data_IF_102478046943
#
_entry.id   IF_102478046943
#
_cell.length_a   1.000
_cell.length_b   1.000
_cell.length_c   1.000
_cell.angle_alpha   90.00
_cell.angle_beta   90.00
_cell.angle_gamma   90.00
#
_symmetry.space_group_name_H-M   'P 1'
#
loop_
_entity.id
_entity.type
_entity.pdbx_description
1 polymer ?
#
# COMPACT_ATOMS: atom_id res chain seq x y z
N UNK A 1 29.96 -25.99 -11.27
CA UNK A 1 29.39 -25.06 -9.92
C UNK A 1 30.14 -24.71 -8.60
N UNK A 2 31.76 -25.34 -8.86
CA UNK A 2 32.38 -24.75 -7.68
C UNK A 2 32.28 -23.14 -7.04
N UNK A 3 33.10 -22.52 -8.35
CA UNK A 3 32.74 -20.84 -8.19
C UNK A 3 31.77 -20.38 -7.75
N UNK A 4 30.73 -21.06 -8.24
CA UNK A 4 29.43 -20.14 -7.66
C UNK A 4 29.22 -19.93 -6.03
N UNK A 5 29.26 -21.50 -5.68
CA UNK A 5 29.20 -22.04 -4.14
C UNK A 5 30.12 -20.99 -3.36
N UNK A 6 31.26 -21.12 -4.14
CA UNK A 6 32.62 -20.31 -3.09
C UNK A 6 32.23 -18.70 -3.18
N UNK A 7 31.92 -18.04 -4.19
CA UNK A 7 30.95 -16.67 -4.14
C UNK A 7 29.80 -16.76 -3.36
N UNK A 8 29.11 -16.81 -3.06
CA UNK A 8 27.82 -17.13 -2.39
C UNK A 8 28.64 -17.34 -0.46
N UNK A 9 28.54 -18.61 -0.64
CA UNK A 9 29.96 -18.30 0.74
C UNK A 9 30.37 -17.60 1.20
N UNK A 10 31.29 -16.39 0.22
CA UNK A 10 32.03 -15.08 0.56
C UNK A 10 31.78 -13.81 0.46
N UNK A 11 30.42 -14.17 -0.81
CA UNK A 11 29.57 -12.97 -0.64
C UNK A 11 27.83 -12.87 -0.71
N UNK A 12 27.82 -13.76 -0.42
CA UNK A 12 26.14 -13.86 -0.69
C UNK A 12 25.31 -13.99 0.38
N UNK A 13 25.75 -13.78 1.85
CA UNK A 13 25.54 -13.47 3.10
C UNK A 13 25.07 -12.05 3.16
N UNK A 14 24.04 -11.60 2.74
CA UNK A 14 23.83 -10.14 3.70
C UNK A 14 23.94 -10.14 5.08
N UNK A 15 24.86 -9.08 4.95
CA UNK A 15 24.83 -8.99 6.77
C UNK A 15 23.58 -7.92 7.71
N UNK A 16 23.76 -7.73 8.76
CA UNK A 16 22.64 -6.85 9.39
C UNK A 16 22.62 -5.47 8.76
N UNK A 17 23.49 -4.98 8.25
CA UNK A 17 23.95 -3.91 7.63
C UNK A 17 22.67 -3.56 6.52
N UNK A 18 22.87 -4.33 5.54
CA UNK A 18 22.05 -4.46 4.36
C UNK A 18 20.52 -5.46 4.60
N UNK A 19 19.76 -3.92 5.06
CA UNK A 19 18.83 -4.08 4.76
C UNK A 19 17.90 -4.10 3.80
N UNK A 20 17.29 -5.40 3.63
CA UNK A 20 16.74 -5.80 2.24
C UNK A 20 15.57 -5.06 2.00
N UNK A 21 15.53 -3.75 1.28
CA UNK A 21 14.25 -2.82 0.91
C UNK A 21 13.51 -2.45 2.17
N UNK A 22 14.13 -1.86 3.18
CA UNK A 22 13.32 -1.32 4.21
C UNK A 22 14.08 0.32 3.93
N UNK A 23 13.12 1.25 3.82
CA UNK A 23 13.84 2.75 3.56
C UNK A 23 14.11 3.28 5.12
N UNK A 24 15.19 3.74 4.90
CA UNK A 24 15.89 4.77 6.04
C UNK A 24 14.96 5.61 5.74
N UNK A 25 14.12 5.76 7.59
CA UNK A 25 13.26 7.04 8.41
C UNK A 25 12.06 6.62 7.47
N UNK A 26 11.07 7.93 8.29
CA UNK A 26 9.50 7.63 8.13
C UNK A 26 9.65 7.96 6.73
N UNK A 27 7.87 7.03 5.82
CA UNK A 27 7.75 7.84 4.69
C UNK A 27 7.46 9.09 4.62
N UNK A 28 7.51 9.90 3.83
CA UNK A 28 6.98 10.97 3.48
C UNK A 28 5.51 11.34 3.05
N UNK A 29 5.08 12.51 2.87
CA UNK A 29 3.72 12.77 2.31
C UNK A 29 3.70 13.34 0.92
N UNK A 30 3.20 13.01 -0.11
CA UNK A 30 3.59 12.85 -1.69
C UNK A 30 2.51 12.63 -2.58
N UNK A 31 2.38 13.61 -3.70
CA UNK A 31 1.36 12.91 -4.45
C UNK A 31 1.70 11.86 -5.12
N UNK A 32 0.22 11.11 -5.29
CA UNK A 32 1.18 10.08 -6.31
C UNK A 32 1.54 9.94 -7.44
N UNK A 33 1.36 10.84 -8.46
CA UNK A 33 2.60 11.19 -9.02
C UNK A 33 4.37 11.29 -8.93
N UNK A 34 4.62 12.08 -7.71
CA UNK A 34 6.13 12.14 -7.06
C UNK A 34 6.02 10.84 -6.80
N UNK A 35 5.43 9.80 -5.99
CA UNK A 35 5.87 8.77 -5.29
C UNK A 35 6.26 7.51 -6.73
N UNK A 36 5.61 7.90 -7.92
CA UNK A 36 6.16 6.94 -9.17
C UNK A 36 6.93 7.51 -9.81
N UNK A 37 7.74 8.27 -9.65
CA UNK A 37 8.81 9.04 -10.46
C UNK A 37 10.04 8.65 -11.13
N UNK A 38 10.48 7.96 -9.53
CA UNK A 38 12.09 7.34 -9.17
C UNK A 38 12.00 5.76 -8.88
N UNK A 39 10.51 5.40 -9.35
CA UNK A 39 10.54 3.98 -9.17
C UNK A 39 10.90 3.03 -9.94
N UNK A 40 11.80 1.77 -9.47
CA UNK A 40 11.64 0.29 -10.27
C UNK A 40 10.40 -0.07 -10.68
N UNK A 41 9.47 -0.53 -11.60
CA UNK A 41 8.20 -0.74 -11.41
C UNK A 41 7.77 -1.63 -10.50
N UNK A 42 8.63 -2.76 -9.89
CA UNK A 42 8.43 -3.47 -9.25
C UNK A 42 7.94 -2.86 -7.69
N UNK A 43 8.49 -1.64 -7.02
CA UNK A 43 8.15 -0.89 -6.58
C UNK A 43 6.79 -0.35 -6.49
N UNK A 44 6.01 0.04 -7.72
CA UNK A 44 5.06 0.97 -7.22
C UNK A 44 3.89 0.35 -7.03
N UNK A 45 3.98 -0.95 -5.73
CA UNK A 45 2.69 -1.21 -5.27
C UNK A 45 2.36 -1.12 -4.09
N UNK A 46 1.43 -1.12 -3.26
CA UNK A 46 1.27 -0.83 -2.16
C UNK A 46 1.55 -1.36 -1.19
N UNK A 47 2.65 -0.44 0.16
CA UNK A 47 2.86 -1.21 1.01
C UNK A 47 2.30 -0.94 2.52
N UNK A 48 2.63 -1.59 3.47
CA UNK A 48 2.14 -2.05 4.57
C UNK A 48 2.54 -1.14 5.13
N UNK A 49 1.37 -0.25 5.94
CA UNK A 49 0.98 0.63 6.77
C UNK A 49 1.37 0.75 7.79
N UNK A 50 2.41 1.36 8.56
CA UNK A 50 2.68 1.05 10.21
C UNK A 50 1.58 2.28 10.67
N UNK A 51 1.27 1.95 11.97
CA UNK A 51 0.24 2.54 13.21
C UNK A 51 0.63 4.14 13.02
N UNK A 52 1.74 4.59 12.91
CA UNK A 52 1.95 5.95 13.01
C UNK A 52 1.87 7.06 11.87
N UNK A 53 2.47 5.46 10.39
CA UNK A 53 1.83 6.52 9.48
C UNK A 53 0.88 6.53 8.88
N UNK A 54 -0.22 6.29 9.25
CA UNK A 54 -1.83 5.99 9.13
C UNK A 54 -2.59 7.26 10.28
N UNK A 55 -1.59 7.33 11.71
CA UNK A 55 -2.01 8.89 12.57
C UNK A 55 -1.76 10.02 11.80
N UNK A 56 -0.77 10.10 11.58
CA UNK A 56 0.30 11.02 10.83
C UNK A 56 -0.60 11.75 9.69
N UNK A 57 -0.85 10.73 9.02
CA UNK A 57 -1.78 11.07 7.32
C UNK A 57 -3.42 11.81 7.40
N UNK A 58 -3.75 10.69 8.42
CA UNK A 58 -5.59 10.71 8.58
C UNK A 58 -5.53 11.25 10.28
N UNK A 59 -4.85 11.76 10.89
CA UNK A 59 -5.09 12.22 12.20
C UNK A 59 -6.00 11.40 13.37
N UNK A 60 -5.56 10.31 12.69
CA UNK A 60 -6.69 8.98 13.34
C UNK A 60 -6.25 7.70 12.61
N UNK A 61 -6.72 6.78 13.72
CA UNK A 61 -6.07 5.44 13.10
C UNK A 61 -6.45 5.15 11.98
N UNK A 62 -8.02 5.82 11.45
CA UNK A 62 -8.51 4.76 10.63
C UNK A 62 -9.45 4.12 11.27
N UNK A 63 -10.68 4.08 10.17
CA UNK A 63 -11.86 3.64 10.07
C UNK A 63 -12.19 2.07 10.04
N UNK A 64 -11.66 2.17 8.42
CA UNK A 64 -11.65 1.01 7.58
C UNK A 64 -10.25 0.93 7.46
N UNK A 65 -10.30 -0.54 7.06
CA UNK A 65 -8.60 -1.56 6.57
C UNK A 65 -8.73 -2.30 5.64
N UNK A 66 -7.80 -2.44 4.80
CA UNK A 66 -7.97 -3.58 3.83
C UNK A 66 -6.25 -4.50 4.27
N UNK A 67 -6.56 -5.64 4.57
CA UNK A 67 -5.50 -6.63 4.74
C UNK A 67 -5.31 -7.17 3.75
N UNK A 68 -4.07 -7.82 3.12
CA UNK A 68 -3.77 -8.54 2.47
C UNK A 68 -4.11 -10.35 3.33
N UNK A 69 -4.11 -10.43 3.97
CA UNK A 69 -3.66 -11.66 4.81
C UNK A 69 -4.37 -11.43 6.75
N UNK A 70 -4.84 -12.25 7.22
CA UNK A 70 -4.59 -12.23 8.60
C UNK A 70 -3.49 -12.04 9.44
N UNK A 71 -3.39 -11.15 10.35
CA UNK A 71 -2.20 -10.63 11.34
C UNK A 71 -1.21 -9.76 10.35
N UNK A 72 -1.57 -9.41 8.97
CA UNK A 72 -0.79 -8.50 8.26
C UNK A 72 -1.45 -6.96 8.27
N UNK A 73 -0.45 -6.30 8.03
CA UNK A 73 -0.57 -4.77 8.08
C UNK A 73 -1.02 -4.10 6.84
N UNK A 74 -2.06 -3.42 7.37
CA UNK A 74 -3.29 -3.07 6.32
C UNK A 74 -2.09 -2.05 5.31
N UNK A 75 -2.63 -2.14 3.62
CA UNK A 75 -2.05 -1.76 2.53
C UNK A 75 -2.63 -0.50 2.35
N UNK A 76 -4.10 0.05 2.82
CA UNK A 76 -4.89 1.13 2.42
C UNK A 76 -5.62 1.14 3.65
N UNK A 77 -5.92 2.07 3.90
CA UNK A 77 -7.08 2.46 5.56
C UNK A 77 -7.32 3.67 4.75
N UNK A 78 -8.74 4.07 5.06
CA UNK A 78 -9.78 4.82 5.19
C UNK A 78 -10.18 5.32 6.57
N UNK A 79 -10.32 7.02 6.83
CA UNK A 79 -11.59 7.46 7.62
C UNK A 79 -12.94 7.36 7.36
N UNK A 80 -13.68 5.95 6.83
CA UNK A 80 -14.75 5.91 6.46
C UNK A 80 -16.02 7.33 5.40
N UNK A 81 -15.24 8.62 6.07
CA UNK A 81 -16.18 9.68 5.04
C UNK A 81 -15.33 9.93 4.03
N UNK A 82 -14.29 9.06 3.05
CA UNK A 82 -13.85 9.51 2.08
C UNK A 82 -12.56 9.41 1.69
N UNK A 83 -11.43 9.85 3.11
CA UNK A 83 -10.50 9.96 3.19
C UNK A 83 -9.73 8.56 3.35
N UNK A 84 -8.88 8.26 2.46
CA UNK A 84 -7.72 7.12 2.22
C UNK A 84 -6.27 7.27 2.35
N UNK A 85 -5.36 6.67 3.20
CA UNK A 85 -3.98 6.56 2.43
C UNK A 85 -3.44 5.24 2.24
N UNK A 86 -2.59 5.23 1.32
CA UNK A 86 -2.00 4.37 0.84
C UNK A 86 -0.13 4.27 1.33
N UNK A 87 0.51 3.41 1.37
CA UNK A 87 2.02 3.84 1.34
C UNK A 87 2.61 3.34 -0.16
N UNK A 88 2.80 4.25 -1.46
CA UNK A 88 3.64 3.21 -2.80
C UNK A 88 4.99 4.18 -2.34
N UNK A 89 5.78 3.22 -3.22
CA UNK A 89 6.88 3.42 -3.33
C UNK A 89 8.04 4.11 -2.25
N UNK A 90 7.43 3.62 -1.26
CA UNK A 90 7.58 4.10 0.05
C UNK A 90 7.09 5.53 0.80
N UNK A 91 6.33 6.43 -0.10
CA UNK A 91 5.43 7.66 0.14
C UNK A 91 4.28 7.09 0.60
N UNK A 92 3.97 8.09 1.53
CA UNK A 92 2.56 8.62 1.68
C UNK A 92 1.56 9.04 0.99
N UNK A 93 0.57 8.18 0.43
CA UNK A 93 0.17 9.37 -0.44
C UNK A 93 -1.76 8.82 -0.10
N UNK A 94 -2.38 10.08 -0.10
CA UNK A 94 -3.69 10.49 -0.22
C UNK A 94 -4.29 10.32 -0.96
N UNK A 95 -5.70 9.46 -1.28
CA UNK A 95 -6.48 9.33 -1.87
C UNK A 95 -8.07 9.82 -1.25
N UNK A 96 -8.73 10.18 -2.26
CA UNK A 96 -10.02 10.82 -1.37
C UNK A 96 -11.36 10.35 -2.40
N UNK A 97 -12.41 10.02 -1.67
CA UNK A 97 -13.83 10.11 -2.56
C UNK A 97 -14.65 10.86 -2.45
N UNK A 98 -15.67 11.20 -3.03
CA UNK A 98 -16.53 12.17 -2.80
C UNK A 98 -18.31 11.33 -1.74
N UNK A 99 -17.97 10.05 -1.96
CA UNK A 99 -19.27 9.20 -1.02
C UNK A 99 -18.17 8.43 0.37
N UNK A 100 -18.81 8.24 0.96
CA UNK A 100 -18.42 7.35 2.23
C UNK A 100 -18.11 5.51 1.34
N UNK A 101 -16.88 5.46 2.17
CA UNK A 101 -16.48 4.24 1.46
C UNK A 101 -16.52 2.88 2.32
N UNK A 102 -17.15 3.26 3.35
CA UNK A 102 -17.41 1.75 4.63
C UNK A 102 -17.99 0.53 3.86
N UNK A 103 -18.67 0.53 2.55
CA UNK A 103 -19.29 -0.45 2.08
C UNK A 103 -18.57 -0.75 0.36
N UNK A 104 -17.69 -0.27 0.50
CA UNK A 104 -16.94 -0.15 -0.57
C UNK A 104 -16.93 1.45 -1.44
N UNK A 105 -16.03 1.31 -2.50
CA UNK A 105 -16.18 2.52 -3.54
C UNK A 105 -14.58 2.65 -4.10
N UNK A 106 -14.50 3.52 -4.81
CA UNK A 106 -13.47 4.37 -5.69
C UNK A 106 -13.24 5.47 -4.89
N UNK A 107 -11.47 5.44 -4.16
CA UNK A 107 -10.31 6.68 -3.67
C UNK A 107 -10.02 7.16 -5.16
N UNK A 108 -9.45 8.02 -5.77
CA UNK A 108 -8.47 9.15 -6.01
C UNK A 108 -7.80 9.55 -5.62
N UNK A 109 -6.62 9.72 -6.44
CA UNK A 109 -5.25 10.98 -6.01
C UNK A 109 -5.28 11.24 -7.80
N UNK A 110 -4.64 12.41 -7.82
CA UNK A 110 -3.79 12.69 -9.41
C UNK A 110 -3.36 11.48 -9.69
N UNK A 111 -3.54 11.01 -11.04
CA UNK A 111 -2.69 9.87 -11.88
C UNK A 111 -3.40 8.60 -11.63
N UNK A 112 -4.28 8.35 -10.52
CA UNK A 112 -4.86 6.69 -10.12
C UNK A 112 -5.84 7.13 -9.51
N UNK A 113 -6.07 5.42 -8.87
CA UNK A 113 -7.29 5.06 -8.44
C UNK A 113 -6.93 3.53 -7.26
N UNK A 114 -7.84 3.85 -6.15
CA UNK A 114 -7.93 2.31 -5.85
C UNK A 114 -9.61 2.28 -5.92
N UNK A 115 -10.09 1.00 -6.37
CA UNK A 115 -10.85 0.07 -6.45
C UNK A 115 -11.28 -0.30 -5.64
N UNK A 116 -12.04 -0.32 -4.60
CA UNK A 116 -12.58 -1.64 -3.43
C UNK A 116 -14.05 -1.94 -3.45
N UNK A 117 -13.95 -3.34 -3.34
CA UNK A 117 -15.66 -3.87 -3.67
C UNK A 117 -15.20 -4.80 -2.31
N UNK A 118 -15.93 -4.90 -1.22
CA UNK A 118 -16.14 -5.69 -0.59
C UNK A 118 -16.77 -7.27 -0.63
N UNK A 119 -16.18 -7.95 -0.07
CA UNK A 119 -16.91 -9.74 -0.03
C UNK A 119 -18.15 -9.71 0.62
N UNK A 120 -18.94 -10.99 0.03
CA UNK A 120 -20.58 -10.53 0.85
C UNK A 120 -20.59 -11.30 2.27
N UNK A 121 -19.56 -11.54 2.50
CA UNK A 121 -19.71 -12.15 4.22
C UNK A 121 -18.61 -11.05 5.11
N UNK A 122 -19.18 -10.15 5.74
CA UNK A 122 -18.69 -9.26 6.59
C UNK A 122 -17.65 -8.21 6.18
N UNK A 123 -16.90 -8.39 4.41
CA UNK A 123 -15.87 -7.97 4.10
C UNK A 123 -14.66 -8.86 3.80
N UNK A 124 -15.18 -10.06 4.09
CA UNK A 124 -14.08 -11.37 3.92
C UNK A 124 -13.93 -11.47 2.40
N UNK A 125 -12.60 -11.88 1.86
CA UNK A 125 -12.85 -11.64 0.45
C UNK A 125 -12.79 -11.00 -0.08
N UNK A 126 -13.01 -9.32 -0.12
CA UNK A 126 -12.88 -8.45 -0.22
C UNK A 126 -11.47 -8.13 -1.37
N UNK A 127 -11.81 -7.39 -2.58
CA UNK A 127 -10.69 -7.36 -3.39
C UNK A 127 -10.66 -5.24 -3.56
N UNK A 128 -9.33 -5.44 -3.91
CA UNK A 128 -9.05 -3.74 -4.25
C UNK A 128 -7.82 -3.88 -5.43
N UNK A 129 -8.39 -2.91 -6.23
CA UNK A 129 -7.60 -2.69 -7.80
C UNK A 129 -6.71 -1.48 -7.28
N UNK A 130 -5.79 -1.20 -7.67
CA UNK A 130 -4.89 -0.63 -8.13
C UNK A 130 -4.78 0.22 -9.68
N UNK A 131 -4.87 1.50 -9.92
CA UNK A 131 -4.98 1.54 -11.04
C UNK A 131 -4.30 2.93 -10.90
N UNK A 132 -2.96 2.81 -12.13
CA UNK A 132 -2.58 4.04 -12.43
C UNK A 132 -3.12 4.49 -13.65
N UNK A 133 -2.98 5.66 -13.61
CA UNK A 133 -3.61 6.29 -15.52
C UNK A 133 -2.71 7.39 -16.04
N UNK A 134 -1.88 7.45 -15.42
CA UNK A 134 -0.64 8.58 -16.12
C UNK A 134 0.34 7.78 -17.34
N UNK A 135 1.21 8.32 -17.17
CA UNK A 135 2.21 7.93 -18.18
C UNK A 135 2.44 6.45 -18.73
N UNK A 136 2.56 5.86 -17.57
CA UNK A 136 2.62 4.28 -17.27
C UNK A 136 1.88 3.49 -16.81
N UNK A 137 0.65 3.18 -17.66
CA UNK A 137 -0.44 2.71 -16.99
C UNK A 137 -0.19 0.94 -16.57
N UNK A 138 -0.50 1.25 -15.41
CA UNK A 138 -0.55 -0.57 -14.41
C UNK A 138 -1.97 -0.37 -13.80
N UNK A 139 -2.47 -1.80 -13.59
CA UNK A 139 -2.96 -2.05 -12.92
C UNK A 139 -2.97 -3.25 -12.39
N UNK A 140 -2.88 -3.28 -10.85
CA UNK A 140 -2.70 -4.30 -9.75
C UNK A 140 -4.02 -4.89 -8.96
N UNK A 141 -4.28 -6.07 -9.14
CA UNK A 141 -5.26 -6.66 -7.95
C UNK A 141 -4.74 -7.33 -6.65
N UNK A 142 -5.67 -7.10 -6.02
CA UNK A 142 -5.38 -7.70 -4.71
C UNK A 142 -6.83 -8.15 -4.00
N UNK A 143 -6.35 -9.37 -3.00
CA UNK A 143 -7.40 -10.50 -2.67
C UNK A 143 -6.95 -9.95 -1.05
N UNK A 144 -7.94 -9.83 -0.13
CA UNK A 144 -7.89 -9.83 1.06
C UNK A 144 -8.89 -9.73 2.07
N UNK A 145 -8.81 -9.03 3.23
CA UNK A 145 -9.85 -8.61 4.00
C UNK A 145 -10.41 -7.13 3.89
N UNK A 146 -11.51 -6.79 4.29
CA UNK A 146 -12.25 -5.22 4.34
C UNK A 146 -12.87 -5.21 5.35
N UNK A 147 -12.07 -4.71 7.03
CA UNK A 147 -12.28 -4.16 7.78
C UNK A 147 -12.99 -2.87 8.11
N UNK A 148 -13.79 -2.27 8.81
CA UNK A 148 -14.37 -1.25 9.27
C UNK A 148 -14.68 -1.31 10.74
N UNK A 149 -14.12 -0.60 11.84
CA UNK A 149 -14.60 -0.92 13.07
C UNK A 149 -15.36 0.50 13.42
N UNK A 150 -16.77 0.01 13.87
CA UNK A 150 -17.70 0.99 14.00
C UNK A 150 -17.71 0.76 15.54
#
# INVERSE_FOLDING_TARGET
MRFLIDDIEANGEAGPEWPLGEADGPAEMEGLQEAIATPVIAGIRPAPLKAEEITRALGSDGQCRFIRAVNADPILVTDGAGNGVAKISGSLVNFTSQDTVTSGGVLSADGGQFTLAPGDADGEDATLLFELTGETPLTVGFTGYWTCNG
#
